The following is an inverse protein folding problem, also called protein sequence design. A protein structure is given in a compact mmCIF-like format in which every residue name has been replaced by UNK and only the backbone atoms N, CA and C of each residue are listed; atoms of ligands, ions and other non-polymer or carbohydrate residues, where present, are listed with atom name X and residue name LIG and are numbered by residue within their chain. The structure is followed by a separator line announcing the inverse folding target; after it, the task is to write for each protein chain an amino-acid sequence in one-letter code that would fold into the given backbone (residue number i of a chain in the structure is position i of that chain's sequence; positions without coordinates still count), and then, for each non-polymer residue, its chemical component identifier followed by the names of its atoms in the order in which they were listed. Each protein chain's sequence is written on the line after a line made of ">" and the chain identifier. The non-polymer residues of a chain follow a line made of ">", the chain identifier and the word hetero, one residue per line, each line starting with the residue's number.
data_IF_504229205483
#
_entry.id   IF_504229205483
#
_cell.length_a   1.000
_cell.length_b   1.000
_cell.length_c   1.000
_cell.angle_alpha   90.00
_cell.angle_beta   90.00
_cell.angle_gamma   90.00
#
_symmetry.space_group_name_H-M   'P 1'
#
loop_
_entity.id
_entity.type
_entity.pdbx_description
1 polymer ?
#
# COMPACT_ATOMS: atom_id res chain seq x y z
N UNK A 1 -17.98 -93.24 -23.79
CA UNK A 1 -17.93 -92.60 -22.26
C UNK A 1 -17.15 -90.63 -22.22
N UNK A 2 -17.60 -89.79 -22.48
CA UNK A 2 -17.20 -88.45 -21.59
C UNK A 2 -17.97 -87.93 -22.28
N UNK A 3 -18.86 -87.37 -23.68
CA UNK A 3 -19.39 -85.63 -23.41
C UNK A 3 -20.35 -85.66 -22.88
N UNK A 4 -20.72 -86.32 -21.45
CA UNK A 4 -21.80 -85.72 -20.57
C UNK A 4 -21.07 -84.87 -19.30
N UNK A 5 -19.55 -85.27 -19.28
CA UNK A 5 -19.22 -84.52 -18.15
C UNK A 5 -18.44 -83.01 -18.90
N UNK A 6 -17.88 -82.70 -20.27
CA UNK A 6 -17.22 -81.63 -20.97
C UNK A 6 -18.45 -80.58 -20.75
N UNK A 7 -19.64 -80.64 -20.74
CA UNK A 7 -21.01 -80.14 -20.94
C UNK A 7 -21.11 -79.25 -19.17
N UNK A 8 -21.15 -80.33 -18.33
CA UNK A 8 -21.39 -79.81 -16.92
C UNK A 8 -20.25 -78.79 -16.08
N UNK A 9 -18.80 -78.59 -16.67
CA UNK A 9 -17.71 -78.36 -16.22
C UNK A 9 -17.79 -77.19 -17.26
N UNK A 10 -18.30 -76.57 -18.82
CA UNK A 10 -18.57 -75.66 -19.18
C UNK A 10 -19.68 -74.62 -18.47
N UNK A 11 -20.35 -75.32 -17.98
CA UNK A 11 -21.83 -74.53 -17.50
C UNK A 11 -21.48 -74.06 -16.13
N UNK A 12 -20.67 -74.69 -15.70
CA UNK A 12 -20.10 -74.41 -14.26
C UNK A 12 -19.39 -73.54 -14.07
N UNK A 13 -18.21 -73.43 -15.29
CA UNK A 13 -17.59 -72.48 -15.59
C UNK A 13 -17.96 -71.12 -15.82
N UNK A 14 -19.01 -70.95 -16.55
CA UNK A 14 -20.18 -70.22 -17.43
C UNK A 14 -20.87 -69.21 -15.85
N UNK A 15 -21.26 -70.46 -15.61
CA UNK A 15 -21.73 -69.49 -14.37
C UNK A 15 -21.08 -68.32 -13.05
N UNK A 16 -19.68 -69.20 -12.70
CA UNK A 16 -18.98 -68.85 -12.27
C UNK A 16 -18.35 -67.13 -12.63
N UNK A 17 -18.06 -67.40 -14.24
CA UNK A 17 -17.71 -66.17 -14.72
C UNK A 17 -18.91 -65.29 -14.62
N UNK A 18 -20.22 -65.00 -14.75
CA UNK A 18 -21.02 -64.55 -14.66
C UNK A 18 -21.23 -63.66 -13.35
N UNK A 19 -21.02 -64.74 -12.31
CA UNK A 19 -20.80 -64.21 -10.43
C UNK A 19 -19.99 -63.54 -10.39
N UNK A 20 -18.74 -63.56 -11.30
CA UNK A 20 -17.47 -62.72 -10.78
C UNK A 20 -17.92 -61.41 -11.32
N UNK A 21 -18.52 -61.41 -12.89
CA UNK A 21 -18.44 -59.83 -13.59
C UNK A 21 -19.79 -59.26 -12.84
N UNK A 22 -20.84 -59.66 -12.26
CA UNK A 22 -21.66 -59.70 -11.38
C UNK A 22 -21.42 -59.07 -10.15
N UNK A 23 -20.46 -59.38 -9.37
CA UNK A 23 -19.21 -58.80 -7.85
C UNK A 23 -19.02 -57.63 -8.58
N UNK A 24 -17.67 -57.68 -9.83
CA UNK A 24 -17.37 -56.42 -9.88
C UNK A 24 -18.41 -55.37 -10.47
N UNK A 25 -19.27 -55.54 -10.60
CA UNK A 25 -20.61 -54.27 -11.32
C UNK A 25 -20.90 -53.76 -10.16
N UNK A 26 -21.17 -54.40 -8.68
CA UNK A 26 -21.75 -54.09 -8.08
C UNK A 26 -20.61 -53.39 -7.20
N UNK A 27 -19.77 -53.95 -7.13
CA UNK A 27 -18.51 -53.05 -6.28
C UNK A 27 -17.89 -52.09 -7.13
N UNK A 28 -18.66 -51.85 -8.20
CA UNK A 28 -18.04 -50.74 -9.23
C UNK A 28 -18.88 -49.75 -8.92
N UNK A 29 -19.68 -50.03 -8.89
CA UNK A 29 -21.23 -49.67 -8.54
C UNK A 29 -21.29 -48.70 -6.95
N UNK A 30 -20.81 -49.77 -6.00
CA UNK A 30 -20.30 -49.09 -4.35
C UNK A 30 -19.67 -48.15 -4.54
N UNK A 31 -18.16 -48.00 -5.06
CA UNK A 31 -17.14 -47.03 -5.68
C UNK A 31 -17.84 -46.11 -5.94
N UNK A 32 -18.74 -46.28 -6.48
CA UNK A 32 -18.72 -44.62 -7.36
C UNK A 32 -20.48 -43.97 -6.55
N UNK A 33 -20.98 -44.42 -5.93
CA UNK A 33 -21.95 -44.20 -4.78
C UNK A 33 -20.97 -43.10 -3.62
N UNK A 34 -19.96 -44.20 -3.41
CA UNK A 34 -19.26 -43.37 -2.18
C UNK A 34 -18.76 -42.10 -2.67
N UNK A 35 -17.95 -41.87 -3.59
CA UNK A 35 -17.35 -41.15 -4.77
C UNK A 35 -18.09 -40.12 -5.00
N UNK A 36 -19.85 -39.92 -5.19
CA UNK A 36 -20.78 -39.34 -5.29
C UNK A 36 -21.01 -38.68 -3.77
N UNK A 37 -21.18 -39.39 -3.16
CA UNK A 37 -21.12 -39.06 -1.80
C UNK A 37 -20.33 -38.06 -0.90
N UNK A 38 -19.13 -38.68 -1.02
CA UNK A 38 -17.90 -37.59 -0.62
C UNK A 38 -17.89 -36.17 -1.68
N UNK A 39 -18.14 -36.30 -2.85
CA UNK A 39 -18.26 -35.11 -3.61
C UNK A 39 -19.40 -34.31 -3.05
N UNK A 40 -20.97 -35.15 -2.67
CA UNK A 40 -21.80 -34.24 -2.53
C UNK A 40 -21.61 -33.74 -0.76
N UNK A 41 -20.39 -34.94 -0.11
CA UNK A 41 -20.03 -34.01 1.36
C UNK A 41 -19.56 -32.91 1.23
N UNK A 42 -18.61 -32.64 0.34
CA UNK A 42 -17.56 -31.65 0.07
C UNK A 42 -18.19 -30.74 -0.15
N UNK A 43 -19.23 -30.95 -1.50
CA UNK A 43 -20.40 -29.33 -1.97
C UNK A 43 -21.41 -29.40 -0.78
N UNK A 44 -21.77 -30.05 0.01
CA UNK A 44 -22.79 -30.17 0.95
C UNK A 44 -21.69 -28.91 2.48
N UNK A 45 -20.68 -29.51 3.11
CA UNK A 45 -19.46 -28.50 3.54
C UNK A 45 -19.07 -27.62 3.17
N UNK A 46 -18.98 -27.57 1.40
CA UNK A 46 -19.17 -25.82 1.36
C UNK A 46 -20.43 -25.00 1.12
N UNK A 47 -21.56 -26.08 1.04
CA UNK A 47 -22.97 -25.20 1.47
C UNK A 47 -22.93 -25.29 2.68
N UNK A 48 -22.23 -25.44 3.28
CA UNK A 48 -22.61 -24.99 5.31
C UNK A 48 -22.92 -23.77 4.95
N UNK A 49 -23.90 -22.89 5.63
CA UNK A 49 -24.20 -21.66 5.30
C UNK A 49 -23.45 -20.75 5.32
N UNK A 50 -23.35 -19.97 4.07
CA UNK A 50 -22.87 -18.70 4.21
C UNK A 50 -23.64 -17.66 4.97
N UNK A 51 -23.24 -17.67 6.67
CA UNK A 51 -23.48 -16.22 7.07
C UNK A 51 -22.91 -15.89 6.38
N UNK A 52 -23.09 -14.55 5.93
CA UNK A 52 -22.34 -13.51 5.27
C UNK A 52 -21.49 -13.14 6.77
N UNK A 53 -20.14 -13.50 6.98
CA UNK A 53 -19.49 -12.52 7.37
C UNK A 53 -18.94 -11.59 6.52
N UNK A 54 -19.67 -10.51 7.02
CA UNK A 54 -19.24 -9.20 6.26
C UNK A 54 -18.04 -9.23 7.08
N UNK A 55 -17.04 -9.65 6.45
CA UNK A 55 -15.19 -9.72 7.28
C UNK A 55 -14.95 -7.97 7.70
N UNK A 56 -14.96 -8.28 8.38
CA UNK A 56 -14.45 -6.60 9.16
C UNK A 56 -13.77 -5.54 8.52
N UNK A 57 -14.24 -4.38 8.18
CA UNK A 57 -13.13 -4.16 7.22
C UNK A 57 -11.80 -3.60 7.73
N UNK A 58 -11.62 -3.34 9.04
CA UNK A 58 -10.32 -3.52 10.19
C UNK A 58 -9.57 -4.85 9.85
N UNK A 59 -10.01 -6.06 9.97
CA UNK A 59 -9.27 -7.71 9.60
C UNK A 59 -8.69 -7.22 8.14
N UNK A 60 -9.05 -6.56 7.30
CA UNK A 60 -9.16 -6.53 5.95
C UNK A 60 -7.60 -5.89 5.42
N UNK A 61 -7.76 -4.22 6.20
CA UNK A 61 -7.25 -3.71 6.38
C UNK A 61 -5.70 -4.15 6.75
N UNK A 62 -5.94 -4.61 8.01
CA UNK A 62 -4.50 -5.45 8.72
C UNK A 62 -3.74 -6.89 7.39
N UNK A 63 -4.85 -7.30 6.83
CA UNK A 63 -4.18 -8.58 6.07
C UNK A 63 -3.57 -7.42 5.05
N UNK A 64 -4.38 -6.63 3.73
CA UNK A 64 -4.07 -5.49 2.80
C UNK A 64 -2.26 -5.40 3.40
N UNK A 65 -2.34 -4.55 4.59
CA UNK A 65 -1.10 -3.75 5.26
C UNK A 65 -0.08 -4.93 5.12
N UNK A 66 -0.04 -6.56 5.98
CA UNK A 66 0.85 -7.20 6.17
C UNK A 66 1.53 -7.64 4.44
N UNK A 67 0.41 -7.94 3.80
CA UNK A 67 0.79 -8.23 2.38
C UNK A 67 1.59 -6.65 1.66
N UNK A 68 1.17 -5.99 1.74
CA UNK A 68 1.76 -4.88 1.25
C UNK A 68 3.25 -4.88 1.60
N UNK A 69 3.51 -4.52 2.71
CA UNK A 69 4.90 -4.77 3.94
C UNK A 69 6.00 -5.73 3.21
N UNK A 70 5.28 -7.43 3.48
CA UNK A 70 6.03 -8.44 2.69
C UNK A 70 6.13 -8.52 1.16
N UNK A 71 5.17 -7.86 0.62
CA UNK A 71 5.78 -7.51 -1.03
C UNK A 71 6.96 -6.82 -1.55
N UNK A 72 6.91 -5.35 -0.58
CA UNK A 72 7.88 -4.47 -0.98
C UNK A 72 9.46 -4.91 -0.11
N UNK A 73 9.48 -5.80 0.69
CA UNK A 73 10.56 -6.38 1.55
C UNK A 73 11.18 -8.30 0.25
N UNK A 74 10.28 -8.25 0.52
CA UNK A 74 10.44 -9.82 -0.27
C UNK A 74 10.42 -10.24 -1.94
N UNK A 75 9.86 -9.18 -2.32
CA UNK A 75 9.69 -8.94 -3.98
C UNK A 75 10.22 -8.14 -4.58
N UNK A 76 10.01 -6.79 -3.96
CA UNK A 76 10.89 -5.60 -4.70
C UNK A 76 12.50 -5.55 -3.64
N UNK A 77 12.51 -6.29 -2.88
CA UNK A 77 14.01 -5.60 -1.53
C UNK A 77 14.13 -4.61 -1.60
N UNK A 78 12.96 -3.74 -1.47
CA UNK A 78 12.80 -2.02 -0.59
C UNK A 78 13.75 -1.73 1.20
N UNK A 79 14.03 -1.41 1.13
CA UNK A 79 14.59 -1.12 2.67
C UNK A 79 13.11 -1.15 3.56
N UNK A 80 12.86 -1.51 4.23
CA UNK A 80 11.75 -1.37 5.29
C UNK A 80 12.32 -0.88 6.67
N UNK A 81 12.27 0.27 6.88
CA UNK A 81 12.08 0.80 8.28
C UNK A 81 10.82 0.94 9.37
N UNK A 82 10.76 0.56 10.23
CA UNK A 82 9.99 0.60 11.45
C UNK A 82 10.25 1.32 12.67
N UNK A 83 10.07 2.97 12.73
CA UNK A 83 10.02 3.58 13.79
C UNK A 83 9.38 4.69 13.95
N UNK A 84 9.38 5.19 15.30
CA UNK A 84 8.30 6.27 15.27
C UNK A 84 9.81 7.65 15.34
N UNK A 85 9.47 8.60 14.61
CA UNK A 85 9.89 9.29 14.84
C UNK A 85 10.00 10.36 16.34
N UNK A 86 10.84 10.40 17.05
CA UNK A 86 10.98 11.24 18.27
C UNK A 86 12.21 12.08 18.76
N UNK A 87 12.29 13.37 19.34
CA UNK A 87 13.72 13.72 20.35
C UNK A 87 14.78 12.12 20.57
N UNK A 88 14.41 11.17 20.84
CA UNK A 88 15.19 10.13 20.91
C UNK A 88 15.82 9.26 19.82
N UNK A 89 15.22 9.74 18.62
CA UNK A 89 14.92 8.67 17.51
C UNK A 89 16.69 9.28 17.06
N UNK A 90 17.53 7.81 17.09
CA UNK A 90 18.87 8.03 16.71
C UNK A 90 18.84 7.47 14.64
N UNK A 91 19.66 7.74 14.35
CA UNK A 91 20.33 6.41 13.41
C UNK A 91 20.62 5.13 13.18
N UNK A 92 20.81 4.85 14.54
CA UNK A 92 20.86 3.52 15.19
C UNK A 92 19.48 3.08 14.80
N UNK A 93 18.01 3.77 15.99
CA UNK A 93 16.77 3.44 15.95
C UNK A 93 16.32 3.30 14.56
N UNK A 94 16.82 4.22 13.53
CA UNK A 94 16.03 4.20 12.30
C UNK A 94 16.78 2.64 11.62
N UNK A 95 17.76 2.15 11.96
CA UNK A 95 17.95 1.23 10.75
C UNK A 95 19.30 1.76 9.89
N UNK A 96 19.51 2.72 9.91
CA UNK A 96 20.93 3.57 9.01
C UNK A 96 22.06 3.96 9.44
N UNK A 97 22.60 3.01 10.86
CA UNK A 97 24.07 2.93 11.24
C UNK A 97 24.82 3.53 9.82
N UNK A 98 24.90 2.00 8.91
CA UNK A 98 26.02 2.12 7.56
C UNK A 98 25.40 2.76 6.56
N UNK A 99 24.59 4.04 6.64
CA UNK A 99 24.33 4.89 5.58
C UNK A 99 25.53 6.12 5.95
N UNK A 100 25.96 6.26 4.93
CA UNK A 100 27.05 7.35 4.41
C UNK A 100 25.76 8.54 4.03
N UNK A 101 26.19 9.77 5.44
CA UNK A 101 24.82 10.87 5.05
C UNK A 101 25.92 12.04 4.56
N UNK A 102 27.32 11.59 3.57
CA UNK A 102 27.70 12.95 3.57
C UNK A 102 27.20 13.29 2.09
N UNK A 103 26.32 12.70 1.52
CA UNK A 103 25.35 13.09 0.36
C UNK A 103 23.81 13.18 0.87
N UNK A 104 23.46 13.98 2.03
CA UNK A 104 22.13 14.44 2.03
C UNK A 104 21.16 13.00 2.63
N UNK A 105 20.60 13.12 3.34
CA UNK A 105 19.39 12.49 3.85
C UNK A 105 18.08 13.06 3.53
N UNK A 106 17.04 12.71 2.94
CA UNK A 106 15.67 13.54 2.73
C UNK A 106 14.70 12.53 3.74
N UNK A 107 14.19 13.32 4.09
CA UNK A 107 13.14 12.49 5.47
C UNK A 107 11.58 13.63 4.98
N UNK A 108 10.64 12.39 4.29
CA UNK A 108 9.08 13.13 3.80
C UNK A 108 8.58 12.86 5.00
N UNK A 109 7.89 14.35 5.20
CA UNK A 109 6.81 14.19 5.80
C UNK A 109 5.45 14.26 5.74
N UNK A 110 4.57 13.48 6.15
CA UNK A 110 2.77 14.41 5.46
C UNK A 110 2.84 15.10 6.73
N UNK A 111 3.17 16.56 6.09
CA UNK A 111 2.55 17.68 6.41
C UNK A 111 0.73 18.24 6.50
N UNK A 112 0.56 19.29 7.67
CA UNK A 112 -0.76 19.98 7.87
C UNK A 112 -0.94 20.95 6.51
N UNK A 113 -2.26 20.64 6.35
CA UNK A 113 -2.56 22.25 5.56
C UNK A 113 -1.84 23.37 5.54
N UNK A 114 -1.25 23.78 6.64
CA UNK A 114 -0.92 25.44 7.11
C UNK A 114 0.31 24.88 7.13
N UNK A 115 1.26 23.92 6.41
CA UNK A 115 2.47 23.53 6.75
C UNK A 115 2.98 24.05 7.80
N UNK A 116 2.55 23.74 9.17
CA UNK A 116 3.55 24.18 10.55
C UNK A 116 3.71 22.99 11.07
N UNK A 117 4.94 23.44 11.68
CA UNK A 117 5.17 22.12 13.16
C UNK A 117 3.86 21.45 13.51
N UNK A 118 4.30 20.18 13.44
CA UNK A 118 3.45 19.27 14.09
C UNK A 118 3.19 19.14 15.70
N UNK A 119 2.05 19.24 16.45
CA UNK A 119 2.07 18.69 17.84
C UNK A 119 1.81 16.89 17.95
N UNK A 120 1.69 16.18 17.11
CA UNK A 120 1.12 15.08 16.77
C UNK A 120 1.50 14.00 15.34
N UNK A 121 1.28 12.84 15.50
CA UNK A 121 1.55 12.26 14.83
C UNK A 121 2.84 11.71 13.79
N UNK A 122 2.99 12.03 12.87
CA UNK A 122 4.42 11.89 11.83
C UNK A 122 4.74 13.50 12.11
N UNK A 123 3.96 14.21 11.74
CA UNK A 123 4.50 15.57 11.88
C UNK A 123 4.80 16.05 12.69
N UNK A 124 4.95 16.18 13.94
CA UNK A 124 5.33 16.80 15.44
C UNK A 124 6.26 15.25 15.76
N UNK A 125 6.19 14.35 15.16
CA UNK A 125 6.67 14.04 15.69
C UNK A 125 8.30 13.88 14.82
N UNK A 126 8.42 14.44 13.58
CA UNK A 126 9.59 14.45 13.21
C UNK A 126 10.02 16.31 13.00
N UNK A 127 9.01 17.10 13.69
CA UNK A 127 9.35 18.44 14.17
C UNK A 127 10.22 17.93 15.90
N UNK A 128 9.64 17.08 16.41
CA UNK A 128 10.71 16.78 17.93
C UNK A 128 12.06 16.47 17.66
N UNK A 129 12.22 15.47 16.41
CA UNK A 129 12.75 14.68 16.11
C UNK A 129 14.48 15.65 15.70
N UNK A 130 13.55 16.63 14.72
CA UNK A 130 14.94 17.79 14.37
C UNK A 130 14.98 18.41 15.28
N UNK A 131 14.52 19.20 15.71
CA UNK A 131 14.39 20.30 16.94
C UNK A 131 15.44 19.97 17.96
N UNK A 132 15.70 18.60 18.36
CA UNK A 132 16.73 18.10 18.88
C UNK A 132 17.88 17.76 18.44
N UNK A 133 18.37 17.77 17.22
CA UNK A 133 18.93 17.94 16.50
C UNK A 133 19.76 19.11 16.18
N UNK A 134 19.39 20.02 16.95
CA UNK A 134 20.25 21.67 15.99
C UNK A 134 19.68 22.33 14.87
N UNK A 135 18.46 21.64 14.80
CA UNK A 135 18.58 21.85 13.29
C UNK A 135 17.33 22.82 13.02
N UNK A 136 16.25 23.20 14.15
CA UNK A 136 15.49 24.15 13.59
C UNK A 136 14.94 25.01 14.67
N UNK A 137 15.76 26.48 14.48
CA UNK A 137 14.98 27.52 14.97
C UNK A 137 13.82 27.52 14.29
N UNK A 138 12.90 28.77 15.33
CA UNK A 138 11.40 28.87 15.28
C UNK A 138 11.19 29.17 13.67
N UNK A 139 12.61 30.13 13.11
CA UNK A 139 12.67 30.49 11.68
C UNK A 139 12.12 29.66 10.57
N UNK A 140 13.04 28.53 10.77
CA UNK A 140 13.54 27.79 9.72
C UNK A 140 12.12 26.64 8.50
N UNK A 141 11.13 26.48 9.63
CA UNK A 141 10.03 26.18 8.87
C UNK A 141 9.24 27.08 8.27
N UNK A 142 9.33 28.34 8.42
CA UNK A 142 9.23 29.47 7.50
C UNK A 142 10.04 30.10 6.81
N UNK A 143 11.50 29.48 6.36
CA UNK A 143 12.44 29.30 5.35
C UNK A 143 12.14 28.71 4.34
N UNK A 144 10.40 29.19 4.14
CA UNK A 144 10.06 28.38 2.73
C UNK A 144 10.32 28.79 1.61
N UNK A 145 11.30 27.66 0.70
CA UNK A 145 11.48 28.16 -0.50
C UNK A 145 9.87 27.36 -1.00
N UNK A 146 9.05 28.10 -0.71
CA UNK A 146 7.87 28.11 -1.85
C UNK A 146 8.58 27.67 -3.51
N UNK A 147 8.23 26.77 -3.86
CA UNK A 147 8.09 26.31 -4.98
C UNK A 147 6.57 27.23 -5.75
N UNK A 148 6.93 28.85 -5.23
CA UNK A 148 6.26 29.78 -6.40
C UNK A 148 6.85 29.67 -7.71
N UNK A 149 6.09 29.69 -8.66
CA UNK A 149 6.68 30.02 -9.84
C UNK A 149 6.14 31.56 -9.52
N UNK A 150 7.28 32.56 -9.89
CA UNK A 150 6.91 33.94 -10.40
C UNK A 150 6.00 33.84 -10.77
N UNK A 151 4.66 34.61 -10.31
CA UNK A 151 3.41 35.00 -11.26
C UNK A 151 3.74 35.95 -12.07
N UNK A 152 4.11 35.89 -13.31
CA UNK A 152 4.02 37.40 -14.19
C UNK A 152 3.11 38.51 -13.99
N UNK A 153 3.76 39.34 -13.36
CA UNK A 153 2.93 40.46 -12.84
C UNK A 153 2.21 41.07 -13.67
N UNK A 154 0.34 40.50 -14.08
CA UNK A 154 0.04 40.82 -14.32
C UNK A 154 -1.08 42.09 -13.34
N UNK A 155 -0.75 42.77 -12.36
CA UNK A 155 -1.90 44.06 -11.70
C UNK A 155 -3.06 44.44 -12.41
N UNK A 156 -3.89 43.08 -11.61
CA UNK A 156 -5.40 43.13 -11.28
C UNK A 156 -5.96 42.72 -10.41
N UNK A 157 -5.80 43.81 -9.20
CA UNK A 157 -6.57 44.02 -8.00
C UNK A 157 -8.22 43.37 -8.13
N UNK A 158 -9.15 42.35 -7.61
CA UNK A 158 -10.42 42.36 -7.44
C UNK A 158 -10.35 41.47 -6.15
N UNK A 159 -10.92 41.74 -5.47
CA UNK A 159 -11.10 40.93 -4.17
C UNK A 159 -12.42 40.00 -4.14
N UNK A 160 -11.58 38.69 -4.32
CA UNK A 160 -12.79 37.98 -3.58
C UNK A 160 -11.83 36.42 -3.11
N UNK A 161 -12.73 35.77 -2.18
CA UNK A 161 -11.92 34.99 -1.26
C UNK A 161 -11.68 33.49 -1.71
N UNK A 162 -10.71 33.23 -3.08
CA UNK A 162 -10.39 31.82 -3.81
C UNK A 162 -9.60 31.33 -3.32
N UNK A 163 -9.81 30.70 -2.27
CA UNK A 163 -8.53 28.84 -1.64
C UNK A 163 -8.97 28.09 -2.98
N UNK A 164 -8.32 28.09 -3.74
CA UNK A 164 -8.76 26.98 -4.88
C UNK A 164 -8.05 27.83 -6.75
N UNK A 165 -6.72 27.65 -6.54
CA UNK A 165 -5.89 27.50 -7.87
C UNK A 165 -4.26 26.28 -7.62
N UNK A 166 -5.30 25.57 -8.26
CA UNK A 166 -3.92 24.61 -8.96
C UNK A 166 -4.35 25.09 -10.34
N UNK A 167 -3.05 25.25 -10.67
CA UNK A 167 -2.83 25.74 -12.37
C UNK A 167 -2.34 24.37 -13.21
N UNK A 168 -2.45 24.04 -14.42
CA UNK A 168 -2.38 22.65 -15.09
C UNK A 168 -0.88 23.03 -15.76
N UNK A 169 -0.23 23.73 -14.83
CA UNK A 169 1.12 23.87 -15.60
C UNK A 169 2.27 22.88 -15.20
N UNK A 170 3.24 22.00 -15.83
CA UNK A 170 3.90 20.87 -15.84
C UNK A 170 5.04 21.93 -14.75
N UNK A 171 5.16 21.80 -13.51
CA UNK A 171 6.64 21.71 -13.36
C UNK A 171 6.59 21.01 -12.03
N UNK A 172 7.78 20.66 -10.95
CA UNK A 172 8.28 19.84 -10.18
C UNK A 172 7.43 20.12 -8.60
N UNK A 173 6.76 21.22 -8.75
CA UNK A 173 6.36 21.49 -7.37
C UNK A 173 4.70 21.23 -6.90
N UNK A 174 3.79 20.79 -7.78
CA UNK A 174 2.71 20.52 -6.78
C UNK A 174 2.54 19.24 -5.67
N UNK A 175 3.22 18.42 -5.68
CA UNK A 175 3.46 17.31 -4.51
C UNK A 175 3.94 17.56 -3.66
N UNK A 176 5.23 18.49 -3.74
CA UNK A 176 6.22 19.29 -2.53
C UNK A 176 5.75 20.35 -2.17
N UNK A 177 5.03 20.42 -1.11
CA UNK A 177 4.40 22.04 -0.58
C UNK A 177 4.97 22.99 0.15
N UNK A 178 6.80 22.18 0.58
CA UNK A 178 7.68 22.91 1.29
C UNK A 178 9.09 21.79 1.92
N UNK A 179 10.14 22.50 1.75
CA UNK A 179 11.35 22.15 1.57
C UNK A 179 12.13 22.49 3.13
N UNK A 180 12.32 21.87 4.07
CA UNK A 180 13.44 22.49 5.05
C UNK A 180 14.69 22.11 5.01
N UNK A 181 15.41 22.51 5.52
CA UNK A 181 16.86 22.12 5.79
C UNK A 181 17.02 21.95 7.41
N UNK A 182 17.88 20.99 7.50
CA UNK A 182 18.93 20.51 8.82
C UNK A 182 20.12 19.73 8.75
N UNK A 183 20.41 19.50 9.79
CA UNK A 183 21.89 19.33 9.96
C UNK A 183 22.08 17.49 8.98
N UNK A 184 21.57 16.82 8.84
CA UNK A 184 21.69 16.12 7.72
C UNK A 184 21.06 15.90 6.45
N UNK A 185 20.47 16.88 6.28
CA UNK A 185 19.92 16.88 4.71
C UNK A 185 18.43 17.39 4.62
N UNK A 186 17.35 17.14 4.05
CA UNK A 186 16.19 18.34 3.81
C UNK A 186 14.75 17.37 4.89
N UNK A 187 13.93 17.88 4.37
CA UNK A 187 12.51 17.63 5.25
C UNK A 187 11.70 18.11 3.96
N UNK A 188 11.32 17.43 3.31
CA UNK A 188 9.99 17.82 2.33
C UNK A 188 8.60 17.45 2.43
N UNK A 189 8.44 18.53 2.65
CA UNK A 189 6.66 18.88 3.60
C UNK A 189 5.44 18.15 2.19
N UNK A 190 5.07 17.40 2.21
CA UNK A 190 4.22 16.47 1.64
C UNK A 190 2.57 16.90 2.00
N UNK A 191 1.15 17.16 1.69
CA UNK A 191 0.26 17.25 2.11
C UNK A 191 -0.24 15.90 1.36
N UNK A 192 -0.32 15.12 2.17
CA UNK A 192 -0.85 14.36 1.87
C UNK A 192 -2.19 13.86 1.63
N UNK A 193 -2.89 12.82 0.29
CA UNK A 193 -4.42 12.99 0.00
C UNK A 193 -5.06 12.20 1.10
N UNK A 194 -6.40 12.68 1.46
CA UNK A 194 -7.23 12.05 2.78
C UNK A 194 -8.41 11.54 2.13
N UNK A 195 -8.85 10.75 2.48
CA UNK A 195 -10.40 9.60 1.85
C UNK A 195 -11.15 10.81 1.70
N UNK A 196 -11.36 11.82 2.30
CA UNK A 196 -12.24 13.09 2.08
C UNK A 196 -12.65 13.61 0.76
N UNK A 197 -11.04 13.69 0.54
CA UNK A 197 -10.94 14.10 -0.97
C UNK A 197 -11.36 13.29 -2.13
N UNK A 198 -11.33 11.84 -2.07
CA UNK A 198 -12.01 11.31 -2.99
C UNK A 198 -13.46 11.08 -3.17
N UNK A 199 -13.87 11.28 -4.92
CA UNK A 199 -15.33 11.64 -4.94
C UNK A 199 -15.41 13.28 -5.39
N UNK A 200 -14.13 14.22 -5.16
CA UNK A 200 -14.55 15.18 -5.77
C UNK A 200 -13.98 15.71 -7.11
N UNK A 201 -14.66 16.39 -7.86
CA UNK A 201 -14.34 16.52 -9.43
C UNK A 201 -13.02 17.29 -9.25
N UNK A 202 -12.73 18.32 -8.12
CA UNK A 202 -11.54 19.21 -8.18
C UNK A 202 -10.20 18.72 -7.04
N UNK A 203 -10.39 17.26 -7.03
CA UNK A 203 -9.69 16.59 -6.38
C UNK A 203 -9.00 15.35 -6.99
N UNK A 204 -9.36 14.51 -6.51
CA UNK A 204 -9.72 12.95 -7.25
C UNK A 204 -10.75 12.27 -7.17
N UNK A 205 -11.59 12.05 -8.51
CA UNK A 205 -12.61 11.77 -9.18
C UNK A 205 -12.97 9.60 -8.48
N UNK A 206 -11.72 9.41 -8.03
CA UNK A 206 -12.27 8.04 -7.78
C UNK A 206 -10.78 7.84 -6.98
N UNK A 207 -10.85 6.04 -6.79
CA UNK A 207 -10.02 5.37 -6.28
C UNK A 207 -8.96 5.18 -7.33
N UNK A 208 -9.02 5.33 -8.36
CA UNK A 208 -7.82 5.31 -9.65
C UNK A 208 -7.00 6.60 -9.68
N UNK A 209 -7.84 7.56 -9.71
CA UNK A 209 -6.93 8.89 -9.85
C UNK A 209 -6.24 9.15 -8.63
N UNK A 210 -6.56 8.27 -7.36
CA UNK A 210 -6.17 8.47 -6.27
C UNK A 210 -4.90 7.44 -6.39
N UNK A 211 -4.29 6.22 -6.48
CA UNK A 211 -3.87 5.66 -6.86
C UNK A 211 -2.55 6.33 -7.76
N UNK A 212 -3.26 7.07 -9.08
CA UNK A 212 -1.95 8.23 -10.06
C UNK A 212 -1.39 9.15 -9.37
N UNK A 213 -2.16 9.59 -8.37
CA UNK A 213 -1.71 10.64 -7.62
C UNK A 213 -0.59 9.76 -6.37
N UNK A 214 -0.94 9.36 -6.32
CA UNK A 214 0.02 8.80 -4.85
C UNK A 214 1.02 8.04 -5.62
N UNK A 215 1.64 7.78 -6.64
CA UNK A 215 2.90 7.23 -7.86
C UNK A 215 3.25 8.34 -8.09
N UNK A 216 2.29 9.92 -8.62
CA UNK A 216 3.15 10.87 -9.09
C UNK A 216 4.15 11.67 -8.10
N UNK A 217 3.35 11.34 -6.23
CA UNK A 217 4.14 12.03 -5.29
C UNK A 217 4.89 11.53 -5.27
N UNK A 218 5.37 10.21 -5.03
CA UNK A 218 6.43 9.72 -4.84
C UNK A 218 8.03 9.44 -5.87
N UNK A 219 7.60 9.72 -7.06
CA UNK A 219 7.98 10.40 -8.30
C UNK A 219 8.69 11.08 -7.76
N UNK A 220 8.06 12.00 -8.29
CA UNK A 220 7.94 13.72 -7.68
C UNK A 220 8.76 13.92 -6.82
N UNK A 221 9.18 13.28 -5.61
CA UNK A 221 9.46 12.91 -4.19
C UNK A 221 11.14 12.95 -4.27
N UNK A 222 11.13 11.69 -5.22
CA UNK A 222 12.48 11.24 -5.71
C UNK A 222 13.35 11.77 -6.61
N UNK A 223 12.54 12.40 -7.76
CA UNK A 223 13.29 13.37 -8.65
C UNK A 223 13.72 14.79 -8.10
N UNK A 224 13.17 14.95 -6.90
CA UNK A 224 13.62 16.32 -6.45
C UNK A 224 14.53 16.19 -5.55
N UNK A 225 14.26 14.54 -4.70
CA UNK A 225 15.78 14.48 -4.21
C UNK A 225 17.04 14.23 -4.99
N UNK A 226 16.81 13.43 -6.05
CA UNK A 226 18.29 13.45 -7.04
C UNK A 226 18.23 15.37 -7.43
N UNK A 227 17.49 15.93 -7.43
CA UNK A 227 18.21 17.18 -7.88
C UNK A 227 18.94 18.16 -6.28
N UNK A 228 18.57 17.99 -5.53
CA UNK A 228 19.13 18.19 -4.17
C UNK A 228 20.43 17.45 -4.00
N UNK A 229 20.72 16.26 -4.54
CA UNK A 229 21.85 15.64 -4.46
C UNK A 229 22.24 14.78 -3.54
N UNK A 230 20.90 14.32 -3.00
CA UNK A 230 20.60 13.43 -1.82
C UNK A 230 20.61 11.81 -2.66
N UNK A 231 21.26 11.14 -0.74
CA UNK A 231 21.95 9.75 -1.42
C UNK A 231 20.16 9.03 -1.00
N UNK A 232 20.31 9.25 -0.29
CA UNK A 232 18.92 8.68 0.97
C UNK A 232 17.30 9.06 1.00
N UNK A 233 16.49 8.58 0.81
CA UNK A 233 15.76 8.95 1.32
C UNK A 233 14.25 7.93 1.57
N UNK A 234 13.65 8.10 2.75
CA UNK A 234 12.85 7.82 3.79
C UNK A 234 11.58 8.64 3.48
N UNK A 235 10.96 7.39 3.05
CA UNK A 235 9.34 8.01 2.80
C UNK A 235 8.49 6.63 3.89
N UNK A 236 7.91 7.80 4.67
CA UNK A 236 6.29 7.81 4.86
C UNK A 236 5.47 6.84 4.23
N UNK A 237 4.57 5.88 4.61
CA UNK A 237 3.45 5.62 3.69
C UNK A 237 2.16 6.71 4.12
N UNK A 238 1.99 7.23 3.02
CA UNK A 238 0.83 8.72 3.18
C UNK A 238 -0.31 7.54 3.62
N UNK A 239 -1.01 8.77 4.34
CA UNK A 239 -2.64 8.53 4.47
C UNK A 239 -2.89 7.14 5.14
N UNK A 240 -2.20 6.56 5.78
CA UNK A 240 -2.53 5.21 6.70
C UNK A 240 -2.95 5.77 7.87
N UNK A 241 -2.71 6.91 8.77
CA UNK A 241 -3.18 7.13 9.86
C UNK A 241 -4.82 8.00 9.54
N UNK A 242 -4.56 8.85 10.45
CA UNK A 242 -5.82 9.83 10.17
C UNK A 242 -6.41 10.36 9.28
N UNK A 243 -5.95 9.76 7.71
CA UNK A 243 -6.21 10.46 6.00
C UNK A 243 -7.21 9.51 5.55
N UNK A 244 -7.23 8.08 6.49
CA UNK A 244 -7.84 6.72 6.12
C UNK A 244 -8.93 7.14 6.66
N UNK A 245 -10.10 7.96 7.70
CA UNK A 245 -10.92 7.78 8.16
C UNK A 245 -12.13 7.78 6.82
N UNK A 246 -12.65 6.75 6.46
CA UNK A 246 -14.00 7.14 6.19
C UNK A 246 -15.15 7.66 6.32
N UNK A 247 -15.80 8.51 5.64
CA UNK A 247 -17.26 9.24 6.12
C UNK A 247 -18.48 7.91 5.60
N UNK A 248 -19.26 7.88 6.05
CA UNK A 248 -20.86 6.58 5.73
C UNK A 248 -21.26 7.49 4.59
N UNK A 249 -20.80 8.83 4.44
CA UNK A 249 -21.24 9.44 2.86
C UNK A 249 -20.65 9.41 2.20
N UNK A 250 -19.70 8.26 1.58
CA UNK A 250 -18.40 8.25 0.68
C UNK A 250 -18.87 6.76 0.16
N UNK A 251 -18.61 6.54 -0.87
CA UNK A 251 -19.37 5.33 -1.54
C UNK A 251 -17.95 4.21 -1.12
N UNK A 252 -17.47 3.81 -0.83
CA UNK A 252 -15.94 2.84 -0.62
C UNK A 252 -15.67 2.55 0.54
N UNK A 253 -14.78 1.83 1.16
CA UNK A 253 -14.45 1.14 2.07
C UNK A 253 -13.00 1.74 2.37
N UNK A 254 -12.87 1.44 3.64
CA UNK A 254 -11.07 2.04 4.27
C UNK A 254 -10.00 1.36 3.12
N UNK A 255 -10.36 -0.47 3.25
CA UNK A 255 -10.03 -1.42 2.44
C UNK A 255 -9.80 -0.76 0.93
N UNK A 256 -10.49 -0.21 0.47
CA UNK A 256 -10.54 0.14 -1.08
C UNK A 256 -9.45 1.50 -0.98
N UNK A 257 -9.73 2.28 0.15
CA UNK A 257 -8.54 3.22 0.12
C UNK A 257 -7.38 2.86 0.23
N UNK A 258 -7.44 2.32 1.29
CA UNK A 258 -6.01 1.91 1.42
C UNK A 258 -4.87 1.04 0.26
N UNK A 259 -5.77 0.40 -0.28
CA UNK A 259 -5.21 -0.71 -1.51
C UNK A 259 -5.25 0.24 -2.68
N UNK A 260 -5.97 1.14 -2.92
CA UNK A 260 -5.22 2.47 -3.75
C UNK A 260 -4.51 2.79 -3.58
N UNK A 261 -3.82 3.66 -2.07
CA UNK A 261 -2.46 4.01 -1.63
C UNK A 261 -1.36 3.17 -2.14
N UNK A 262 -1.81 1.53 -1.24
CA UNK A 262 -0.54 0.82 -1.99
C UNK A 262 -0.52 0.05 -3.10
N UNK A 263 -1.09 0.27 -3.45
CA UNK A 263 -1.12 0.10 -4.89
C UNK A 263 -0.29 1.02 -5.91
N UNK A 264 -0.61 2.11 -5.33
CA UNK A 264 0.07 3.66 -6.11
C UNK A 264 1.97 3.63 -5.61
N UNK A 265 2.17 3.39 -4.47
CA UNK A 265 3.26 3.18 -3.79
C UNK A 265 3.68 1.90 -4.79
N UNK A 266 3.03 0.58 -4.90
CA UNK A 266 3.81 -0.76 -5.35
C UNK A 266 4.20 -0.04 -7.42
N UNK A 267 3.50 0.70 -7.85
CA UNK A 267 3.64 1.22 -8.91
C UNK A 267 5.14 2.28 -9.41
N UNK A 268 5.38 3.18 -8.06
CA UNK A 268 6.34 3.60 -7.57
C UNK A 268 7.71 2.86 -7.84
N UNK A 269 7.37 1.77 -7.12
CA UNK A 269 8.45 1.14 -6.57
C UNK A 269 8.80 0.46 -8.22
N UNK A 270 7.77 -0.40 -8.85
CA UNK A 270 7.80 -1.58 -10.25
C UNK A 270 8.21 -0.38 -11.48
N UNK A 271 7.72 0.75 -11.33
CA UNK A 271 7.82 1.82 -12.93
C UNK A 271 8.87 2.53 -12.51
N UNK A 272 9.75 2.97 -11.74
CA UNK A 272 10.39 4.00 -11.69
C UNK A 272 12.01 3.87 -11.24
N UNK A 273 12.71 4.26 -12.54
CA UNK A 273 14.14 4.21 -12.31
C UNK A 273 14.76 4.48 -10.45
N UNK A 274 15.04 3.88 -10.23
CA UNK A 274 15.48 3.54 -8.58
C UNK A 274 17.69 4.12 -7.93
N UNK A 275 17.87 3.86 -9.41
CA UNK A 275 19.64 3.84 -9.66
C UNK A 275 19.74 5.07 -9.12
N UNK A 276 21.02 5.02 -7.91
CA UNK A 276 21.69 6.10 -7.61
C UNK A 276 21.14 6.82 -6.14
N UNK A 277 19.86 6.47 -5.93
CA UNK A 277 19.17 6.16 -4.06
C UNK A 277 18.77 5.74 -3.71
N UNK A 278 19.30 5.46 -2.42
CA UNK A 278 18.69 4.25 -1.39
C UNK A 278 17.15 5.04 -0.97
N UNK A 279 16.49 3.95 -0.96
CA UNK A 279 15.26 4.04 -0.99
C UNK A 279 14.35 3.27 0.39
N UNK A 280 14.04 3.91 1.49
CA UNK A 280 13.57 3.21 2.36
C UNK A 280 11.89 3.80 2.79
N UNK A 281 11.33 3.06 2.85
CA UNK A 281 9.80 3.03 3.67
C UNK A 281 9.65 2.49 5.01
N UNK A 282 9.28 3.76 5.91
CA UNK A 282 8.94 3.75 7.59
C UNK A 282 7.85 3.32 7.40
N UNK A 283 6.80 2.00 7.70
CA UNK A 283 6.21 1.44 8.15
C UNK A 283 5.89 1.72 9.60
N UNK A 284 6.07 2.37 10.27
CA UNK A 284 5.88 2.90 11.41
C UNK A 284 4.21 3.31 10.92
N UNK A 285 3.13 3.17 11.85
CA UNK A 285 1.74 3.67 11.84
C UNK A 285 1.93 4.57 12.53
N UNK A 286 1.76 6.07 12.67
CA UNK A 286 1.67 6.92 13.45
C UNK A 286 0.44 7.15 14.63
#
# INVERSE_FOLDING_TARGET
>A
MNIRNDNLVNSENSKIKHYKNLILVVLLGIVLCFVCIVLACEIFASSGSKKNDVLDDNIICKKIRTEFIKTLKEKYNVGILNFKFDENTTQGNMGLINQDFRRSLVVVNSASSDLLPGESGLNGGITRWVESKDGINDDIWKNFELLKHEEDDDENEDDDENYGYYDDSKDLADSISGISSFQYGFIFHVRAPDASSVGRENRFKDLKELREAIKRIYVDILRFARYKEANTVVFPIFSESFNCNIKASQNFKKSEFLTAIYSGITDFITETDKNEIKIFINVFCH
#
